data_IF_022242193892
#
_entry.id   IF_022242193892
#
_cell.length_a   1.000
_cell.length_b   1.000
_cell.length_c   1.000
_cell.angle_alpha   90.00
_cell.angle_beta   90.00
_cell.angle_gamma   90.00
#
_symmetry.space_group_name_H-M   'P 1'
#
loop_
_entity.id
_entity.type
_entity.pdbx_description
1 polymer ?
#
# COMPACT_ATOMS: atom_id res chain seq x y z
N UNK A 1 35.16 -18.11 56.89
CA UNK A 1 35.11 -17.83 56.43
C UNK A 1 34.85 -18.12 54.98
N UNK A 2 34.16 -18.78 54.13
CA UNK A 2 34.03 -19.42 52.77
C UNK A 2 34.05 -18.24 51.66
N UNK A 3 34.92 -19.28 50.90
CA UNK A 3 35.03 -18.16 49.44
C UNK A 3 34.10 -18.23 48.47
N UNK A 4 32.99 -18.71 48.07
CA UNK A 4 31.59 -19.07 47.94
C UNK A 4 30.52 -17.73 47.60
N UNK A 5 31.18 -16.31 48.18
CA UNK A 5 30.19 -15.37 48.19
C UNK A 5 30.47 -14.84 46.83
N UNK A 6 32.05 -14.74 46.21
CA UNK A 6 32.18 -13.66 45.26
C UNK A 6 32.52 -14.34 43.67
N UNK A 7 31.79 -15.77 43.39
CA UNK A 7 32.36 -16.12 42.28
C UNK A 7 30.98 -16.16 41.24
N UNK A 8 29.72 -15.54 42.58
CA UNK A 8 28.33 -15.67 41.68
C UNK A 8 28.08 -14.11 41.33
N UNK A 9 28.81 -13.06 41.95
CA UNK A 9 28.02 -11.68 41.19
C UNK A 9 29.23 -11.36 40.09
N UNK A 10 30.02 -11.68 39.69
CA UNK A 10 30.94 -11.07 38.29
C UNK A 10 29.94 -12.46 37.32
N UNK A 11 29.57 -13.40 37.47
CA UNK A 11 29.07 -14.51 36.35
C UNK A 11 27.50 -13.85 35.71
N UNK A 12 27.24 -12.93 36.77
CA UNK A 12 25.76 -12.34 36.50
C UNK A 12 26.09 -10.65 35.32
N UNK A 13 27.23 -10.48 35.68
CA UNK A 13 27.25 -9.34 35.01
C UNK A 13 28.00 -9.32 33.31
N UNK A 14 28.06 -10.40 32.67
CA UNK A 14 28.82 -10.49 31.80
C UNK A 14 28.23 -11.32 30.53
N UNK A 15 26.43 -11.87 31.12
CA UNK A 15 25.64 -12.04 29.85
C UNK A 15 24.55 -10.92 30.04
N UNK A 16 24.67 -9.84 30.46
CA UNK A 16 24.52 -8.30 30.12
C UNK A 16 25.05 -7.06 28.63
N UNK A 17 25.85 -7.71 27.83
CA UNK A 17 26.61 -7.46 27.03
C UNK A 17 26.13 -7.64 25.96
N UNK A 18 25.63 -7.22 24.85
CA UNK A 18 25.51 -7.65 23.46
C UNK A 18 24.37 -8.20 22.90
N UNK A 19 23.46 -7.61 23.41
CA UNK A 19 21.99 -7.38 22.69
C UNK A 19 22.29 -6.06 22.13
N UNK A 20 23.00 -5.44 21.48
CA UNK A 20 23.00 -4.73 19.92
C UNK A 20 22.16 -5.63 18.91
N UNK A 21 21.48 -5.43 18.76
CA UNK A 21 20.14 -6.06 17.77
C UNK A 21 21.05 -5.00 16.62
N UNK A 22 22.03 -5.47 15.82
CA UNK A 22 22.70 -5.18 14.37
C UNK A 22 21.28 -4.94 13.86
N UNK A 23 20.62 -4.39 13.64
CA UNK A 23 19.53 -3.51 13.16
C UNK A 23 20.08 -3.76 11.24
N UNK A 24 19.54 -5.75 11.17
CA UNK A 24 20.05 -6.11 9.55
C UNK A 24 19.79 -5.17 8.67
N UNK A 25 20.63 -4.66 7.90
CA UNK A 25 20.35 -4.23 7.12
C UNK A 25 19.38 -4.91 6.02
N UNK A 26 17.98 -4.80 5.89
CA UNK A 26 17.28 -5.77 5.33
C UNK A 26 17.82 -5.46 3.64
N UNK A 27 17.78 -5.88 3.15
CA UNK A 27 18.25 -5.84 1.21
C UNK A 27 16.97 -5.26 1.11
N UNK A 28 17.18 -4.34 -0.03
CA UNK A 28 16.07 -3.36 -0.47
C UNK A 28 15.09 -4.40 -1.45
N UNK A 29 13.98 -4.33 -1.55
CA UNK A 29 13.00 -4.95 -1.93
C UNK A 29 12.78 -4.55 -3.86
N UNK A 30 12.75 -5.82 -4.24
CA UNK A 30 12.19 -5.55 -5.36
C UNK A 30 10.65 -5.83 -5.74
N UNK A 31 10.31 -4.17 -6.67
CA UNK A 31 8.64 -4.53 -7.19
C UNK A 31 8.80 -4.20 -8.69
N UNK A 32 8.01 -4.59 -9.24
CA UNK A 32 7.56 -4.29 -10.26
C UNK A 32 6.28 -4.24 -11.06
N UNK A 33 6.33 -4.33 -12.62
CA UNK A 33 4.53 -4.51 -12.88
C UNK A 33 4.58 -3.61 -14.27
N UNK A 34 3.65 -3.40 -14.44
CA UNK A 34 3.27 -2.54 -16.41
C UNK A 34 2.63 -0.95 -16.12
N UNK A 35 2.89 -0.54 -16.71
CA UNK A 35 2.01 1.07 -17.04
C UNK A 35 1.28 0.52 -18.49
N UNK A 36 0.06 0.44 -18.26
CA UNK A 36 -0.83 0.55 -19.12
C UNK A 36 -1.48 1.66 -20.01
N UNK A 37 -0.65 1.32 -21.23
CA UNK A 37 -1.44 2.51 -21.71
C UNK A 37 -0.84 3.79 -21.91
N UNK A 38 -0.13 4.55 -22.34
CA UNK A 38 0.97 4.55 -24.01
C UNK A 38 1.80 3.34 -23.65
N UNK A 39 2.09 2.80 -24.29
CA UNK A 39 3.33 1.62 -24.27
C UNK A 39 4.50 2.51 -24.75
N UNK A 40 4.75 3.19 -24.27
CA UNK A 40 6.53 4.40 -24.84
C UNK A 40 7.38 4.17 -23.36
N UNK A 41 9.20 4.07 -23.78
CA UNK A 41 9.73 4.10 -22.79
C UNK A 41 9.78 5.26 -22.41
N UNK A 42 9.91 5.52 -20.88
CA UNK A 42 10.08 6.54 -20.08
C UNK A 42 10.44 5.98 -18.60
N UNK A 43 10.00 6.88 -17.65
CA UNK A 43 10.34 6.86 -16.56
C UNK A 43 8.95 6.84 -15.47
N UNK A 44 8.69 5.99 -14.69
CA UNK A 44 7.31 5.85 -13.55
C UNK A 44 8.56 6.79 -12.05
N UNK A 45 7.49 7.67 -11.44
CA UNK A 45 8.00 8.40 -10.38
C UNK A 45 6.50 7.83 -9.55
N UNK A 46 7.25 6.88 -8.59
CA UNK A 46 5.79 6.23 -7.72
C UNK A 46 5.91 7.65 -6.31
N UNK A 47 4.59 7.70 -6.01
CA UNK A 47 4.79 8.80 -4.73
C UNK A 47 4.07 7.96 -3.78
N UNK A 48 4.34 9.29 -2.57
CA UNK A 48 3.23 9.21 -1.44
C UNK A 48 2.58 10.15 -0.70
N UNK A 49 1.57 10.38 -0.26
CA UNK A 49 0.82 11.58 0.40
C UNK A 49 1.77 11.46 1.84
N UNK A 50 2.35 12.65 2.11
CA UNK A 50 3.15 12.41 3.69
C UNK A 50 2.70 14.39 3.90
N UNK A 51 2.69 14.07 4.90
CA UNK A 51 1.51 15.61 5.84
C UNK A 51 0.94 16.51 4.46
N UNK A 52 0.07 15.80 4.80
CA UNK A 52 -0.70 16.71 3.59
C UNK A 52 -0.02 16.78 1.69
N UNK A 53 0.98 16.29 1.41
CA UNK A 53 1.95 16.83 0.04
C UNK A 53 2.21 15.32 -0.73
N UNK A 54 2.13 15.73 -1.85
CA UNK A 54 2.57 14.12 -2.70
C UNK A 54 4.11 14.31 -2.56
N UNK A 55 4.98 13.48 -2.24
CA UNK A 55 6.09 12.98 -2.08
C UNK A 55 6.84 12.12 -3.58
N UNK A 56 7.77 12.34 -3.95
CA UNK A 56 8.67 11.41 -4.94
C UNK A 56 9.44 10.39 -3.54
N UNK A 57 8.99 9.08 -3.91
CA UNK A 57 9.79 8.09 -3.38
C UNK A 57 10.48 7.08 -3.91
N UNK A 58 10.22 6.60 -5.29
CA UNK A 58 10.77 5.47 -5.83
C UNK A 58 10.61 5.71 -7.71
N UNK A 59 11.70 5.90 -8.50
CA UNK A 59 11.80 6.22 -9.22
C UNK A 59 12.25 4.60 -10.42
N UNK A 60 11.88 4.19 -11.72
CA UNK A 60 11.95 3.14 -12.70
C UNK A 60 11.64 3.44 -13.64
N UNK A 61 12.62 3.22 -14.47
CA UNK A 61 12.64 3.21 -15.88
C UNK A 61 11.52 2.25 -16.39
N UNK A 62 10.86 2.80 -17.58
CA UNK A 62 9.77 1.98 -18.32
C UNK A 62 10.01 1.68 -19.66
N UNK A 63 10.12 0.43 -19.74
CA UNK A 63 10.60 -0.22 -21.21
C UNK A 63 9.14 0.17 -21.96
N UNK A 64 9.78 -0.13 -23.59
CA UNK A 64 9.23 0.40 -24.29
C UNK A 64 7.33 -0.85 -24.51
N UNK A 65 7.76 -1.94 -23.96
CA UNK A 65 6.73 -2.38 -23.55
C UNK A 65 5.84 -2.36 -22.71
N UNK A 66 6.00 -1.36 -21.83
CA UNK A 66 5.48 -0.88 -20.55
C UNK A 66 5.97 -1.54 -19.09
N UNK A 67 6.55 -2.32 -19.26
CA UNK A 67 7.48 -3.37 -17.87
C UNK A 67 7.99 -2.38 -17.34
N UNK A 68 7.91 -2.41 -16.10
CA UNK A 68 9.21 -1.81 -15.10
C UNK A 68 9.22 -2.71 -13.97
N UNK A 69 10.76 -2.47 -13.51
CA UNK A 69 11.27 -2.77 -12.17
C UNK A 69 11.52 -1.41 -11.19
N UNK A 70 11.62 -1.84 -9.95
CA UNK A 70 11.25 -0.85 -8.70
C UNK A 70 12.67 -1.22 -8.00
N UNK A 71 13.82 -0.68 -7.26
CA UNK A 71 14.12 -0.86 -6.24
C UNK A 71 13.45 -0.33 -4.95
N UNK A 72 12.77 -0.93 -4.27
CA UNK A 72 11.89 -0.34 -3.17
C UNK A 72 13.07 0.45 -2.00
N UNK A 73 12.71 1.47 -2.00
CA UNK A 73 13.77 1.55 -0.73
C UNK A 73 13.81 1.13 1.21
N UNK A 74 14.47 0.18 1.42
CA UNK A 74 14.15 0.08 2.97
C UNK A 74 15.33 0.47 3.79
N UNK A 75 15.20 1.81 4.80
CA UNK A 75 13.53 2.17 5.03
C UNK A 75 13.23 3.16 3.82
N UNK A 76 11.97 3.45 3.55
CA UNK A 76 11.62 4.67 2.88
C UNK A 76 12.88 5.59 3.62
N UNK A 77 12.88 7.16 2.72
CA UNK A 77 12.86 7.95 3.06
C UNK A 77 12.18 8.78 4.40
N UNK A 78 11.19 8.73 4.18
CA UNK A 78 10.19 9.00 4.87
C UNK A 78 9.03 8.30 4.99
N UNK A 79 8.56 7.89 6.79
CA UNK A 79 7.00 6.92 6.48
C UNK A 79 5.99 7.96 7.60
N UNK A 80 4.79 8.18 6.93
CA UNK A 80 3.92 8.82 7.54
C UNK A 80 2.63 8.35 8.62
N UNK A 81 1.82 8.71 9.30
CA UNK A 81 0.93 8.13 10.19
C UNK A 81 -0.42 8.66 9.15
N UNK A 82 -0.78 7.91 8.39
CA UNK A 82 -2.65 7.69 9.20
C UNK A 82 -3.03 6.37 8.80
N UNK A 83 -3.22 5.60 9.22
CA UNK A 83 -4.13 4.56 9.29
C UNK A 83 -5.50 4.85 7.78
N UNK A 84 -6.12 6.36 8.80
CA UNK A 84 -7.59 6.92 7.63
C UNK A 84 -6.31 7.11 6.02
N UNK A 85 -5.35 7.17 5.88
CA UNK A 85 -5.07 7.35 4.14
C UNK A 85 -4.82 5.69 3.20
N UNK A 86 -4.67 4.85 4.40
CA UNK A 86 -5.12 3.55 3.56
C UNK A 86 -6.78 3.18 3.40
N UNK A 87 -7.43 3.97 4.05
CA UNK A 87 -8.92 4.11 3.75
C UNK A 87 -9.67 4.98 2.72
N UNK A 88 -8.88 5.56 2.27
CA UNK A 88 -9.15 6.25 0.90
C UNK A 88 -9.58 5.08 0.20
N UNK A 89 -10.94 5.50 -0.71
CA UNK A 89 -11.39 4.57 -1.71
C UNK A 89 -11.06 4.22 -2.89
N UNK A 90 -10.76 3.12 -3.46
CA UNK A 90 -10.25 3.30 -5.20
C UNK A 90 -11.30 4.36 -5.98
N UNK A 91 -10.26 5.06 -6.53
CA UNK A 91 -11.16 5.89 -7.46
C UNK A 91 -12.58 5.50 -8.42
N UNK A 92 -13.00 3.98 -8.32
CA UNK A 92 -14.22 3.85 -8.51
C UNK A 92 -15.34 4.23 -7.64
N UNK A 93 -15.23 4.13 -6.38
CA UNK A 93 -16.06 4.42 -5.84
C UNK A 93 -15.81 6.16 -5.04
N UNK A 94 -16.39 6.92 -5.88
CA UNK A 94 -16.88 8.43 -5.99
C UNK A 94 -17.54 8.60 -4.65
N UNK A 95 -17.99 9.64 -4.07
CA UNK A 95 -18.41 10.41 -3.14
C UNK A 95 -19.16 9.14 -2.30
N UNK A 96 -17.85 8.27 -1.99
CA UNK A 96 -18.20 7.92 -0.50
C UNK A 96 -18.45 8.52 0.73
N UNK A 97 -19.48 8.78 1.23
CA UNK A 97 -19.77 9.16 3.01
C UNK A 97 -19.68 7.96 3.98
N UNK A 98 -18.51 8.11 4.61
CA UNK A 98 -18.46 6.90 5.46
C UNK A 98 -17.59 6.76 7.48
N UNK A 99 -17.94 6.44 7.93
CA UNK A 99 -18.46 6.39 9.58
C UNK A 99 -17.56 5.41 9.92
N UNK A 100 -16.54 5.54 11.28
CA UNK A 100 -15.89 4.53 11.95
C UNK A 100 -14.40 4.57 11.13
N UNK A 101 -13.32 4.02 11.93
CA UNK A 101 -12.23 4.13 11.15
C UNK A 101 -11.40 2.73 11.86
N UNK A 102 -11.06 1.70 10.44
CA UNK A 102 -10.31 0.92 11.72
C UNK A 102 -8.42 0.80 12.47
N UNK A 103 -8.85 -0.14 12.92
CA UNK A 103 -7.70 0.32 14.13
C UNK A 103 -6.41 -0.28 13.88
N UNK A 104 -5.03 0.36 13.48
CA UNK A 104 -4.07 -0.15 13.76
C UNK A 104 -3.24 -0.56 15.00
N UNK A 105 -2.85 -1.92 14.90
CA UNK A 105 -2.23 -2.17 16.38
C UNK A 105 -1.08 -2.62 15.87
N UNK A 106 0.94 -2.38 16.50
CA UNK A 106 0.28 -1.48 17.48
C UNK A 106 -0.01 0.34 16.81
N UNK A 107 -0.96 0.86 17.38
CA UNK A 107 -1.19 2.57 17.04
C UNK A 107 -0.36 3.79 16.83
N UNK A 108 0.97 2.59 17.23
CA UNK A 108 2.69 3.70 16.90
C UNK A 108 2.99 3.17 15.58
N UNK A 109 2.54 2.41 14.79
CA UNK A 109 2.90 1.51 13.43
C UNK A 109 2.83 2.39 12.59
N UNK A 110 3.82 2.76 12.11
CA UNK A 110 3.77 3.79 10.99
C UNK A 110 3.71 3.01 9.25
N UNK A 111 3.06 3.21 8.28
CA UNK A 111 2.69 3.22 6.97
C UNK A 111 2.84 4.10 6.19
N UNK A 112 3.52 3.23 4.85
CA UNK A 112 3.65 4.73 3.75
C UNK A 112 3.12 3.47 2.61
N UNK A 113 1.98 4.05 1.53
CA UNK A 113 1.09 3.70 0.43
C UNK A 113 1.68 4.21 -0.69
N UNK A 114 2.05 3.51 -1.49
CA UNK A 114 2.24 4.28 -2.67
C UNK A 114 1.12 4.37 -3.67
N UNK A 115 0.26 5.68 -3.76
CA UNK A 115 -1.00 6.05 -3.94
C UNK A 115 -0.98 6.02 -5.71
N UNK A 116 -0.05 6.80 -6.24
CA UNK A 116 -0.40 7.13 -7.57
C UNK A 116 1.22 7.47 -8.02
N UNK A 117 1.74 7.70 -9.51
CA UNK A 117 3.21 8.30 -9.97
C UNK A 117 2.84 9.05 -11.05
N UNK A 118 3.79 9.79 -11.89
CA UNK A 118 4.30 9.63 -12.53
C UNK A 118 4.74 9.22 -13.64
N UNK A 119 4.06 9.52 -14.92
CA UNK A 119 5.17 8.93 -16.25
C UNK A 119 5.89 10.31 -16.69
N UNK A 120 6.89 10.17 -16.93
CA UNK A 120 7.85 10.86 -18.20
C UNK A 120 8.47 10.17 -18.94
N UNK A 121 7.96 11.10 -20.11
CA UNK A 121 8.53 10.65 -21.45
C UNK A 121 9.63 11.85 -21.78
N UNK A 122 10.62 11.50 -21.69
CA UNK A 122 11.99 12.20 -22.35
C UNK A 122 11.99 13.66 -21.35
N UNK A 123 11.83 13.16 -20.20
CA UNK A 123 12.17 13.81 -18.71
C UNK A 123 11.19 14.98 -18.75
N UNK A 124 9.77 14.76 -19.63
CA UNK A 124 9.30 15.70 -19.03
C UNK A 124 7.17 15.06 -18.38
N UNK A 125 7.21 15.78 -17.35
CA UNK A 125 6.04 14.84 -17.24
C UNK A 125 4.57 14.61 -18.27
N UNK A 126 4.32 13.46 -18.69
CA UNK A 126 3.55 13.35 -20.36
C UNK A 126 2.03 13.01 -19.33
N UNK A 127 1.65 12.21 -18.07
CA UNK A 127 0.85 12.01 -17.66
C UNK A 127 0.48 11.69 -15.92
N UNK A 128 -0.45 10.99 -15.92
CA UNK A 128 -0.18 10.39 -13.80
C UNK A 128 -0.72 9.02 -14.71
N UNK A 129 -0.26 8.18 -13.28
CA UNK A 129 -0.40 6.87 -13.20
C UNK A 129 -1.51 6.44 -11.77
N UNK A 130 -2.72 5.68 -11.98
CA UNK A 130 -3.63 5.26 -11.39
C UNK A 130 -3.11 3.81 -11.09
N UNK A 131 -3.21 3.10 -9.65
CA UNK A 131 -3.64 1.67 -9.51
C UNK A 131 -4.50 1.28 -10.64
N UNK A 132 -4.04 0.38 -11.67
CA UNK A 132 -4.40 -0.29 -12.68
C UNK A 132 -5.57 -1.89 -11.84
N UNK A 133 -6.77 -1.95 -12.69
CA UNK A 133 -7.57 -3.18 -12.52
C UNK A 133 -6.94 -4.08 -12.96
N UNK A 134 -6.59 -5.08 -11.49
CA UNK A 134 -5.89 -6.54 -12.27
C UNK A 134 -6.63 -7.60 -12.52
N UNK A 135 -8.19 -7.33 -12.25
CA UNK A 135 -9.12 -8.31 -12.56
C UNK A 135 -10.21 -7.53 -12.40
N UNK A 136 -11.60 -8.14 -13.23
CA UNK A 136 -12.56 -7.46 -14.04
C UNK A 136 -13.43 -8.77 -13.52
N UNK A 137 -14.09 -8.78 -12.81
CA UNK A 137 -15.16 -10.11 -13.15
C UNK A 137 -16.76 -9.70 -12.93
N UNK A 138 -17.49 -9.93 -14.12
CA UNK A 138 -18.91 -9.63 -13.95
C UNK A 138 -19.65 -10.99 -14.10
N UNK A 139 -21.02 -11.06 -13.05
CA UNK A 139 -21.23 -12.42 -12.68
C UNK A 139 -22.96 -11.73 -13.21
N UNK A 140 -23.77 -13.06 -13.58
CA UNK A 140 -25.18 -12.45 -14.39
C UNK A 140 -26.00 -12.80 -13.29
N UNK A 141 -26.65 -12.06 -12.71
CA UNK A 141 -27.74 -11.73 -11.91
C UNK A 141 -27.66 -12.89 -10.45
N UNK A 142 -27.30 -11.82 -9.27
CA UNK A 142 -27.59 -10.18 -9.61
C UNK A 142 -25.83 -9.97 -10.38
N UNK A 143 -26.39 -8.84 -10.93
CA UNK A 143 -25.19 -8.21 -11.62
C UNK A 143 -23.73 -7.81 -10.68
N UNK A 144 -22.70 -8.31 -10.41
CA UNK A 144 -21.90 -8.05 -9.46
C UNK A 144 -20.76 -7.82 -10.41
N UNK A 145 -20.16 -6.75 -10.21
CA UNK A 145 -18.75 -6.46 -11.16
C UNK A 145 -18.13 -6.12 -9.62
N UNK A 146 -16.89 -7.24 -9.98
CA UNK A 146 -15.53 -7.34 -8.82
C UNK A 146 -14.50 -7.15 -9.76
N UNK A 147 -13.87 -5.84 -8.95
CA UNK A 147 -12.83 -4.75 -9.20
C UNK A 147 -11.60 -5.15 -8.37
N UNK A 148 -10.49 -5.52 -8.45
CA UNK A 148 -9.21 -5.68 -7.70
C UNK A 148 -8.17 -5.31 -8.23
N UNK A 149 -7.52 -3.89 -7.28
CA UNK A 149 -6.56 -3.44 -7.27
C UNK A 149 -5.00 -4.00 -6.69
N UNK A 150 -4.06 -3.48 -7.18
CA UNK A 150 -3.05 -3.71 -5.93
C UNK A 150 -2.14 -2.32 -6.01
N UNK A 151 -0.99 -2.23 -5.14
CA UNK A 151 -0.27 -0.95 -4.38
C UNK A 151 0.96 -1.48 -3.10
N UNK A 152 1.83 -0.85 -3.33
CA UNK A 152 2.89 -1.44 -2.48
C UNK A 152 2.76 -0.54 -1.30
N UNK A 153 2.80 -0.86 -0.32
CA UNK A 153 2.82 -0.66 1.00
C UNK A 153 3.31 -1.04 2.11
N UNK A 154 4.71 -0.48 2.24
CA UNK A 154 5.77 -0.53 3.57
C UNK A 154 5.17 -0.15 4.78
N UNK A 155 5.27 -1.21 5.81
CA UNK A 155 5.16 -0.84 7.27
C UNK A 155 6.87 -0.83 8.06
N UNK A 156 6.86 -0.27 8.95
CA UNK A 156 7.93 -0.40 9.55
C UNK A 156 8.25 -1.35 10.79
N UNK A 157 7.56 -1.76 11.23
CA UNK A 157 7.00 -2.96 12.55
C UNK A 157 6.19 -3.53 11.65
N UNK A 158 5.65 -4.95 12.09
CA UNK A 158 4.92 -6.00 12.01
C UNK A 158 3.65 -5.14 12.51
N UNK A 159 2.15 -5.23 12.00
CA UNK A 159 1.31 -4.61 12.18
C UNK A 159 0.15 -5.24 11.67
N UNK A 160 -1.21 -5.09 12.28
CA UNK A 160 -2.82 -5.45 12.45
C UNK A 160 -3.43 -4.05 11.63
N UNK A 161 -4.27 -3.81 10.48
CA UNK A 161 -5.45 -3.08 10.28
C UNK A 161 -6.32 -3.74 10.64
N UNK A 162 -7.28 -3.82 10.92
CA UNK A 162 -8.60 -4.51 11.72
C UNK A 162 -9.48 -3.43 11.51
N UNK A 163 -10.94 -3.79 11.18
CA UNK A 163 -12.04 -3.18 11.19
C UNK A 163 -13.28 -3.02 10.39
N UNK A 164 -13.97 -2.35 10.08
CA UNK A 164 -14.89 -2.11 9.35
C UNK A 164 -15.18 -0.48 9.14
N UNK A 165 -15.96 0.00 8.09
CA UNK A 165 -16.37 1.57 7.71
C UNK A 165 -17.52 1.22 6.91
N UNK A 166 -18.52 1.69 7.48
CA UNK A 166 -19.74 1.95 7.14
C UNK A 166 -20.12 2.91 6.10
N UNK A 167 -20.21 2.99 4.66
CA UNK A 167 -20.33 3.73 4.13
C UNK A 167 -21.58 4.02 3.33
N UNK A 168 -22.01 5.11 2.94
CA UNK A 168 -23.05 5.43 1.73
C UNK A 168 -22.35 5.42 0.36
N UNK A 169 -22.85 5.37 -0.99
CA UNK A 169 -21.92 5.11 -1.91
C UNK A 169 -23.71 5.77 -3.28
N UNK A 170 -22.70 6.48 -3.90
CA UNK A 170 -23.72 7.14 -5.40
C UNK A 170 -23.00 6.65 -6.28
N UNK A 171 -23.98 5.53 -6.43
CA UNK A 171 -23.59 5.07 -7.81
C UNK A 171 -23.69 6.21 -9.31
N UNK A 172 -22.85 5.22 -10.50
CA UNK A 172 -23.40 6.08 -11.73
C UNK A 172 -25.02 6.07 -11.84
N UNK A 173 -25.65 7.18 -12.43
CA UNK A 173 -26.88 7.38 -12.27
C UNK A 173 -27.81 8.13 -11.43
N UNK A 174 -26.78 8.10 -10.09
CA UNK A 174 -27.37 8.82 -8.97
C UNK A 174 -28.02 8.36 -7.75
N UNK A 175 -27.95 6.83 -8.19
CA UNK A 175 -28.49 5.52 -6.97
C UNK A 175 -27.59 5.63 -5.86
N UNK A 176 -28.40 5.65 -4.66
CA UNK A 176 -27.29 5.71 -3.18
C UNK A 176 -27.81 4.67 -3.07
N UNK A 177 -26.14 3.65 -2.75
CA UNK A 177 -26.75 1.97 -1.71
C UNK A 177 -25.91 2.26 -0.75
N UNK A 178 -25.91 1.61 0.09
CA UNK A 178 -24.97 1.23 1.53
C UNK A 178 -23.78 0.76 1.02
N UNK A 179 -22.74 0.86 1.66
CA UNK A 179 -21.63 0.42 1.31
C UNK A 179 -20.63 0.06 2.63
N UNK A 180 -19.63 -0.66 2.62
CA UNK A 180 -18.79 -1.24 3.48
C UNK A 180 -17.36 -1.46 3.22
N UNK A 181 -16.18 -0.83 4.08
CA UNK A 181 -14.87 -1.32 3.62
C UNK A 181 -14.66 -1.84 4.96
N UNK A 182 -14.03 -3.01 4.89
CA UNK A 182 -13.30 -3.89 5.64
C UNK A 182 -11.84 -4.36 5.58
N UNK A 183 -10.98 -3.63 6.47
CA UNK A 183 -9.72 -3.73 6.35
C UNK A 183 -9.29 -5.43 7.91
N UNK A 184 -8.55 -6.19 7.48
CA UNK A 184 -8.45 -7.37 7.77
C UNK A 184 -6.75 -7.68 7.14
N UNK A 185 -6.04 -6.45 7.93
CA UNK A 185 -4.37 -6.49 7.37
C UNK A 185 -3.63 -6.94 8.24
N UNK A 186 -2.74 -8.76 7.74
CA UNK A 186 -1.42 -8.69 8.76
C UNK A 186 -0.46 -8.30 7.91
N UNK A 187 0.25 -6.98 8.35
CA UNK A 187 1.29 -6.85 7.37
C UNK A 187 3.04 -6.92 8.33
N UNK A 188 3.64 -7.70 7.21
CA UNK A 188 4.97 -7.57 7.87
C UNK A 188 6.01 -6.39 8.06
N UNK A 189 7.14 -6.40 8.47
CA UNK A 189 8.34 -5.23 8.57
C UNK A 189 8.69 -5.41 7.40
N UNK A 190 8.67 -4.11 6.42
CA UNK A 190 9.13 -3.95 5.45
C UNK A 190 7.72 -3.64 3.95
N UNK A 191 8.55 -3.84 2.99
CA UNK A 191 7.21 -3.79 1.81
C UNK A 191 6.06 -5.15 1.81
N UNK A 192 5.21 -4.69 1.48
CA UNK A 192 3.92 -5.40 1.13
C UNK A 192 2.97 -5.16 0.01
N UNK A 193 2.90 -5.89 -0.81
CA UNK A 193 1.76 -6.02 -1.65
C UNK A 193 0.35 -5.87 -0.97
N UNK A 194 -0.16 -4.60 -0.88
CA UNK A 194 -2.12 -4.14 -0.61
C UNK A 194 -2.43 -4.57 -1.96
N UNK A 195 -3.83 -5.58 -1.66
CA UNK A 195 -4.76 -5.54 -2.66
C UNK A 195 -6.28 -4.87 -2.09
N UNK A 196 -6.46 -4.10 -2.64
CA UNK A 196 -7.95 -3.62 -2.69
C UNK A 196 -8.89 -4.59 -3.57
N UNK A 197 -10.03 -5.36 -3.22
CA UNK A 197 -10.88 -5.64 -3.99
C UNK A 197 -12.29 -4.90 -3.93
N UNK A 198 -12.61 -4.44 -4.88
CA UNK A 198 -13.79 -4.12 -4.90
C UNK A 198 -15.04 -5.17 -5.55
N UNK A 199 -16.86 -5.20 -4.60
CA UNK A 199 -17.89 -5.93 -5.04
C UNK A 199 -18.93 -4.87 -5.06
N UNK A 200 -19.22 -4.83 -6.17
CA UNK A 200 -20.17 -3.99 -6.68
C UNK A 200 -21.35 -4.78 -6.75
N UNK A 201 -22.69 -4.63 -6.82
CA UNK A 201 -23.85 -4.57 -6.67
C UNK A 201 -25.03 -3.55 -7.13
N UNK A 202 -26.33 -4.00 -7.27
CA UNK A 202 -26.97 -3.38 -7.53
C UNK A 202 -27.48 -2.54 -6.18
N UNK A 203 -27.39 -3.65 -5.21
CA UNK A 203 -28.22 -3.30 -3.36
C UNK A 203 -27.03 -2.89 -3.21
N UNK A 204 -25.60 -2.81 -2.85
CA UNK A 204 -24.38 -2.80 -2.39
C UNK A 204 -23.24 -2.58 -2.74
N UNK A 205 -22.14 -1.67 -2.15
CA UNK A 205 -20.81 -1.91 -2.35
C UNK A 205 -19.82 -2.28 -0.84
N UNK A 206 -19.37 -3.65 -1.51
CA UNK A 206 -18.00 -3.93 -0.47
C UNK A 206 -16.88 -3.69 -0.70
N UNK A 207 -15.66 -3.17 0.07
CA UNK A 207 -14.30 -2.99 -0.19
C UNK A 207 -13.76 -3.94 0.77
N UNK A 208 -12.81 -5.04 0.59
CA UNK A 208 -12.16 -5.65 1.29
C UNK A 208 -10.32 -5.18 1.41
N UNK A 209 -10.28 -4.99 2.04
CA UNK A 209 -8.46 -4.92 2.16
C UNK A 209 -7.89 -6.23 2.71
N UNK A 210 -6.61 -6.85 1.68
CA UNK A 210 -5.82 -7.66 2.17
C UNK A 210 -4.79 -7.29 1.84
N UNK A 211 -3.19 -7.68 2.57
CA UNK A 211 -2.05 -7.68 2.11
C UNK A 211 -0.93 -8.60 2.00
N UNK A 212 0.18 -8.70 1.85
CA UNK A 212 0.57 -9.88 1.72
C UNK A 212 2.31 -9.53 1.57
N UNK A 213 3.50 -9.99 2.42
CA UNK A 213 4.55 -9.75 2.45
C UNK A 213 5.43 -10.26 1.15
N UNK A 214 4.80 -11.29 0.02
CA UNK A 214 5.60 -11.60 -1.05
C UNK A 214 4.93 -10.49 -2.00
N UNK A 215 5.86 -9.52 -2.51
CA UNK A 215 5.46 -8.86 -3.66
C UNK A 215 5.15 -9.37 -4.86
N UNK A 216 3.61 -8.54 -5.28
CA UNK A 216 3.52 -9.17 -6.60
C UNK A 216 3.61 -7.89 -7.54
N UNK A 217 3.37 -8.06 -8.80
CA UNK A 217 3.61 -7.16 -9.53
C UNK A 217 2.05 -6.05 -9.38
N UNK A 218 2.44 -4.50 -10.01
CA UNK A 218 1.56 -3.50 -9.66
C UNK A 218 1.53 -2.95 -11.09
N UNK A 219 0.21 -3.34 -11.44
CA UNK A 219 0.02 -2.17 -12.85
C UNK A 219 -0.26 -0.69 -12.06
N UNK A 220 -0.30 -0.59 -13.34
CA UNK A 220 -0.42 1.15 -13.70
C UNK A 220 -1.51 1.69 -15.18
N UNK A 221 -2.43 2.35 -15.00
CA UNK A 221 -3.43 2.78 -15.76
C UNK A 221 -2.64 4.16 -15.46
N UNK A 222 -2.20 4.51 -17.04
CA UNK A 222 -1.51 5.63 -17.28
C UNK A 222 -3.13 6.44 -18.10
N UNK A 223 -2.92 8.06 -17.26
CA UNK A 223 -4.14 8.80 -18.02
C UNK A 223 -3.30 10.51 -18.03
N UNK A 224 -3.63 10.40 -19.19
CA UNK A 224 -2.68 11.33 -20.32
C UNK A 224 -2.94 13.22 -19.42
N UNK A 225 -1.93 13.73 -19.77
CA UNK A 225 -2.02 14.93 -18.64
C UNK A 225 -3.24 15.81 -19.47
N UNK A 226 -3.55 16.53 -19.27
CA UNK A 226 -4.50 17.85 -20.43
C UNK A 226 -3.35 18.44 -20.71
N UNK A 227 -2.86 19.12 -21.97
CA UNK A 227 -1.88 19.88 -22.85
C UNK A 227 -2.06 20.67 -22.43
#
# INVERSE_FOLDING_TARGET
>A
MSVDALALAFLRMVLTAGLFACSAYAPPAQGGGTVIYPPARGEVILTAVLDGAERDIVRGAVEAGGAYTLTLPSPPPQTGTLAEELTAFPAAVQGAQCRGAPILSPPTARLLLLRAGRFLASGQVAGRLNPATSAVTLQASPVNVVLTTRQFLYAERPAILSGARICTVTLSGGQVVPGRVQAALTLARGWNTLVTRTEQTSAAVTVSLSASAALSGVDWQYLPGTP
#
